data_IF_903800196881
#
_entry.id   IF_903800196881
#
_cell.length_a   1.000
_cell.length_b   1.000
_cell.length_c   1.000
_cell.angle_alpha   90.00
_cell.angle_beta   90.00
_cell.angle_gamma   90.00
#
_symmetry.space_group_name_H-M   'P 1'
#
loop_
_entity.id
_entity.type
_entity.pdbx_description
1 polymer ?
#
# COMPACT_ATOMS: atom_id res chain seq x y z
N UNK A 1 -5.93 1.07 11.76
CA UNK A 1 -6.83 -0.49 11.82
C UNK A 1 -8.18 -0.30 12.48
N UNK A 2 -8.54 -0.49 13.53
CA UNK A 2 -9.97 0.06 14.44
C UNK A 2 -10.90 0.69 13.27
N UNK A 3 -10.02 1.94 12.49
CA UNK A 3 -11.74 2.37 11.56
C UNK A 3 -11.29 1.43 10.41
N UNK A 4 -10.55 0.68 9.72
CA UNK A 4 -10.82 0.10 8.52
C UNK A 4 -11.54 -0.78 9.28
N UNK A 5 -11.52 -2.06 10.42
CA UNK A 5 -12.49 -3.02 10.72
C UNK A 5 -13.96 -2.19 10.72
N UNK A 6 -14.32 -0.79 11.26
CA UNK A 6 -15.59 -0.80 11.34
C UNK A 6 -16.06 -0.37 9.81
N UNK A 7 -15.26 0.59 8.99
CA UNK A 7 -15.64 0.77 7.91
C UNK A 7 -16.38 -0.60 7.20
N UNK A 8 -15.37 -1.57 7.32
CA UNK A 8 -16.29 -2.94 6.67
C UNK A 8 -16.92 -3.41 7.36
N UNK A 9 -17.00 -3.10 8.91
CA UNK A 9 -18.60 -3.54 9.52
C UNK A 9 -19.69 -2.40 8.74
N UNK A 10 -19.39 -1.34 8.52
CA UNK A 10 -20.34 -0.64 8.36
C UNK A 10 -20.97 -1.10 6.70
N UNK A 11 -20.67 -1.25 6.08
CA UNK A 11 -19.86 -1.92 4.40
C UNK A 11 -21.20 -3.38 4.48
N UNK A 12 -21.25 -3.94 5.23
CA UNK A 12 -21.33 -5.37 5.56
C UNK A 12 -23.13 -5.23 6.11
N UNK A 13 -22.96 -4.57 7.64
CA UNK A 13 -23.88 -4.19 8.32
C UNK A 13 -25.05 -3.24 8.23
N UNK A 14 -24.51 -1.72 7.53
CA UNK A 14 -24.93 -1.01 7.24
C UNK A 14 -25.62 0.05 8.44
N UNK A 15 -25.02 0.00 9.81
CA UNK A 15 -25.13 0.25 11.00
C UNK A 15 -24.56 1.70 11.48
N UNK A 16 -25.61 2.53 11.59
CA UNK A 16 -25.08 4.06 11.66
C UNK A 16 -24.63 4.33 12.39
N UNK A 17 -24.38 3.90 13.77
CA UNK A 17 -23.49 3.55 14.63
C UNK A 17 -21.83 3.76 14.82
N UNK A 18 -21.40 3.22 13.60
CA UNK A 18 -20.25 2.88 13.19
C UNK A 18 -19.40 3.84 12.55
N UNK A 19 -20.29 4.87 11.86
CA UNK A 19 -20.07 6.21 11.10
C UNK A 19 -18.93 7.11 12.07
N UNK A 20 -19.55 7.35 13.53
CA UNK A 20 -18.86 8.04 14.71
C UNK A 20 -17.44 7.26 14.13
N UNK A 21 -17.23 6.48 14.68
CA UNK A 21 -16.36 5.73 14.87
C UNK A 21 -14.84 6.06 13.95
N UNK A 22 -15.78 5.48 12.47
CA UNK A 22 -14.82 6.01 11.14
C UNK A 22 -14.31 7.06 11.16
N UNK A 23 -15.28 8.39 11.41
CA UNK A 23 -15.14 9.80 11.22
C UNK A 23 -13.83 9.97 12.36
N UNK A 24 -13.82 9.60 13.85
CA UNK A 24 -12.68 9.81 14.62
C UNK A 24 -11.13 9.10 14.17
N UNK A 25 -11.36 7.85 13.71
CA UNK A 25 -10.41 7.46 13.18
C UNK A 25 -9.54 8.13 11.99
N UNK A 26 -10.79 8.69 11.68
CA UNK A 26 -10.04 9.36 10.33
C UNK A 26 -9.68 10.86 10.88
N UNK A 27 -9.71 11.41 11.81
CA UNK A 27 -9.35 12.53 12.76
C UNK A 27 -8.31 11.98 13.78
N UNK A 28 -7.99 11.26 13.27
CA UNK A 28 -6.82 10.53 14.37
C UNK A 28 -5.72 10.16 13.50
N UNK A 29 -5.94 9.83 12.37
CA UNK A 29 -4.87 9.86 11.15
C UNK A 29 -4.50 11.22 11.00
N UNK A 30 -5.43 11.89 10.46
CA UNK A 30 -5.37 13.22 9.85
C UNK A 30 -4.07 13.66 10.80
N UNK A 31 -4.23 13.81 12.13
CA UNK A 31 -3.00 14.37 12.85
C UNK A 31 -1.60 13.81 12.50
N UNK A 32 -1.42 13.24 11.67
CA UNK A 32 -0.23 12.46 11.22
C UNK A 32 0.19 12.85 10.00
N UNK A 33 -0.31 13.83 9.61
CA UNK A 33 -0.25 14.77 8.10
C UNK A 33 0.87 15.63 8.61
N UNK A 34 2.00 15.64 7.71
CA UNK A 34 3.01 17.11 7.30
C UNK A 34 2.71 17.47 6.49
N UNK A 35 2.07 18.95 6.60
CA UNK A 35 1.68 19.59 5.08
C UNK A 35 3.08 19.96 4.32
N UNK A 36 4.06 20.18 5.07
CA UNK A 36 5.43 20.14 4.21
C UNK A 36 5.74 19.63 2.97
N UNK A 37 5.76 18.24 3.67
CA UNK A 37 6.30 16.80 3.17
C UNK A 37 4.82 16.67 2.07
N UNK A 38 3.93 16.97 2.62
CA UNK A 38 2.17 16.52 1.81
C UNK A 38 2.38 14.77 2.45
N UNK A 39 2.39 14.40 3.53
CA UNK A 39 2.85 13.23 3.39
C UNK A 39 2.06 12.34 5.13
N UNK A 40 1.47 11.66 5.55
CA UNK A 40 1.42 10.93 6.34
C UNK A 40 2.18 10.14 6.80
N UNK A 41 3.04 10.89 8.39
CA UNK A 41 3.99 9.79 8.84
C UNK A 41 3.22 8.62 9.26
N UNK A 42 4.32 7.33 9.47
CA UNK A 42 4.13 6.18 9.35
C UNK A 42 4.15 5.86 11.23
N UNK A 43 5.27 6.02 11.68
CA UNK A 43 6.07 5.77 13.28
C UNK A 43 6.49 7.45 13.73
N UNK A 44 6.07 7.07 14.78
CA UNK A 44 7.11 8.03 15.79
C UNK A 44 8.65 7.84 15.17
N UNK A 45 9.28 9.15 15.12
CA UNK A 45 10.81 8.64 14.70
C UNK A 45 11.69 9.11 16.21
N UNK A 46 11.09 9.54 17.34
CA UNK A 46 11.90 9.71 18.54
C UNK A 46 11.66 8.84 19.59
N UNK A 47 11.03 7.28 19.28
CA UNK A 47 10.44 6.22 19.99
C UNK A 47 11.05 4.77 19.61
N UNK A 48 11.46 3.96 20.33
CA UNK A 48 11.54 3.01 19.92
C UNK A 48 12.95 2.22 19.01
N UNK A 49 13.09 1.61 17.86
CA UNK A 49 13.91 1.35 17.10
C UNK A 49 13.71 2.26 15.69
N UNK A 50 12.74 3.09 15.72
CA UNK A 50 12.88 3.89 14.82
C UNK A 50 13.95 5.65 15.16
N UNK A 51 13.90 5.56 16.19
CA UNK A 51 15.17 6.66 17.03
C UNK A 51 16.65 6.05 16.41
N UNK A 52 16.62 4.53 16.41
CA UNK A 52 18.02 4.21 16.42
C UNK A 52 18.09 4.61 14.62
N UNK A 53 17.48 4.51 13.74
CA UNK A 53 17.39 4.91 12.05
C UNK A 53 17.84 6.10 11.89
N UNK A 54 17.41 7.37 12.71
CA UNK A 54 17.76 8.45 12.50
C UNK A 54 16.58 9.22 11.73
N UNK A 55 15.49 8.35 11.73
CA UNK A 55 14.41 9.22 10.84
C UNK A 55 14.03 10.59 11.42
N UNK A 56 13.05 11.10 10.78
CA UNK A 56 12.16 12.73 11.44
C UNK A 56 10.64 12.37 11.26
N UNK A 57 10.70 11.96 9.47
CA UNK A 57 9.47 11.70 9.06
C UNK A 57 9.35 10.45 8.12
N UNK A 58 9.24 9.27 9.00
CA UNK A 58 9.43 7.88 7.94
C UNK A 58 8.10 7.72 7.39
N UNK A 59 8.04 7.18 6.27
CA UNK A 59 6.76 6.86 5.51
C UNK A 59 6.73 5.98 4.99
N UNK A 60 6.05 4.80 5.33
CA UNK A 60 6.06 3.24 4.79
C UNK A 60 5.03 3.62 3.54
N UNK A 61 5.95 2.23 2.60
CA UNK A 61 5.13 1.99 1.59
C UNK A 61 3.32 1.91 1.89
N UNK A 62 3.41 0.99 2.84
CA UNK A 62 1.66 0.44 3.21
C UNK A 62 0.85 1.49 3.96
N UNK A 63 1.48 2.74 4.01
CA UNK A 63 -0.01 3.91 4.51
C UNK A 63 -0.71 4.36 3.22
N UNK A 64 -0.19 3.24 1.63
CA UNK A 64 -1.50 3.95 1.04
C UNK A 64 -2.72 3.46 1.06
N UNK A 65 -2.03 1.99 1.70
CA UNK A 65 -3.92 1.21 2.06
C UNK A 65 -4.78 2.08 3.57
N UNK A 66 -4.35 3.18 3.81
CA UNK A 66 -4.88 3.54 5.31
C UNK A 66 -5.60 4.74 4.45
N UNK A 67 -5.16 5.21 3.31
CA UNK A 67 -5.71 6.09 2.64
C UNK A 67 -7.70 5.97 2.34
N UNK A 68 -8.29 4.96 2.13
CA UNK A 68 -9.53 4.24 2.01
C UNK A 68 -9.93 4.88 2.77
N UNK A 69 -10.02 4.59 4.24
CA UNK A 69 -10.08 5.44 5.18
C UNK A 69 -10.89 6.81 5.20
N UNK A 70 -9.61 7.23 4.97
CA UNK A 70 -10.24 8.94 4.32
C UNK A 70 -10.88 9.16 3.35
N UNK A 71 -10.73 8.93 2.20
CA UNK A 71 -11.60 9.23 1.64
C UNK A 71 -12.93 8.70 2.22
N UNK A 72 -13.45 7.61 2.55
CA UNK A 72 -14.75 7.39 2.93
C UNK A 72 -15.45 8.21 4.29
N UNK A 73 -14.48 8.50 5.07
CA UNK A 73 -14.29 9.51 5.43
C UNK A 73 -15.22 11.04 5.55
N UNK A 74 -14.62 11.44 4.61
CA UNK A 74 -14.71 12.57 3.46
C UNK A 74 -16.03 12.33 3.34
N UNK A 75 -16.99 11.22 2.48
CA UNK A 75 -18.31 10.61 1.84
C UNK A 75 -18.98 11.23 2.83
N UNK A 76 -18.41 10.49 4.22
CA UNK A 76 -19.43 10.01 5.36
C UNK A 76 -19.93 11.12 6.07
N UNK A 77 -18.61 12.38 5.93
CA UNK A 77 -18.60 13.16 6.78
C UNK A 77 -19.10 14.72 6.08
N UNK A 78 -19.06 14.51 5.14
CA UNK A 78 -18.89 15.94 3.77
C UNK A 78 -17.69 16.96 3.93
N UNK A 79 -16.49 16.38 4.71
CA UNK A 79 -15.26 17.50 5.10
C UNK A 79 -14.26 16.50 3.96
N UNK A 80 -13.88 17.71 2.86
CA UNK A 80 -13.11 17.44 1.98
C UNK A 80 -11.91 17.14 2.29
N UNK A 81 -11.36 18.00 3.67
CA UNK A 81 -9.84 17.76 3.91
C UNK A 81 -9.43 16.80 4.24
N UNK A 82 -10.11 15.23 4.49
CA UNK A 82 -9.66 14.08 4.29
C UNK A 82 -9.26 13.62 3.38
N UNK A 83 -10.08 13.80 2.06
CA UNK A 83 -10.08 13.56 0.79
C UNK A 83 -8.63 14.27 0.06
N UNK A 84 -8.28 15.33 0.65
CA UNK A 84 -7.12 16.43 0.16
C UNK A 84 -5.52 15.79 0.57
N UNK A 85 -5.70 15.52 1.99
CA UNK A 85 -5.01 14.51 2.58
C UNK A 85 -4.27 13.75 1.92
N UNK A 86 -5.47 12.40 1.83
CA UNK A 86 -5.31 11.01 0.97
C UNK A 86 -4.43 11.68 -0.50
N UNK A 87 -5.22 12.15 -1.25
CA UNK A 87 -4.38 12.37 -2.60
C UNK A 87 -3.66 13.18 -2.35
N UNK A 88 -3.10 13.91 -1.37
CA UNK A 88 -1.74 14.64 -1.24
C UNK A 88 -0.63 13.49 -1.21
N UNK A 89 -1.18 12.84 0.13
CA UNK A 89 0.24 11.81 0.23
C UNK A 89 0.13 10.62 -1.02
N UNK A 90 -1.08 10.73 -1.82
CA UNK A 90 -1.03 9.13 -2.81
C UNK A 90 0.44 10.08 -3.64
N UNK A 91 -0.09 11.43 -3.97
CA UNK A 91 0.83 12.59 -5.27
C UNK A 91 2.09 12.25 -4.64
N UNK A 92 2.39 12.43 -3.54
CA UNK A 92 3.96 12.78 -3.24
C UNK A 92 4.36 11.25 -3.02
N UNK A 93 3.69 10.60 -2.27
CA UNK A 93 4.33 8.95 -2.41
C UNK A 93 4.61 8.34 -3.58
N UNK A 94 3.77 8.72 -4.93
CA UNK A 94 4.08 8.33 -6.44
C UNK A 94 5.35 9.22 -6.75
N UNK A 95 5.69 10.37 -6.34
CA UNK A 95 6.79 10.96 -7.03
C UNK A 95 8.13 10.51 -6.42
N UNK A 96 7.96 10.12 -4.82
CA UNK A 96 9.11 10.17 -4.25
C UNK A 96 9.40 8.21 -3.94
N UNK A 97 8.41 7.38 -3.85
CA UNK A 97 8.76 5.92 -3.40
C UNK A 97 9.37 5.00 -4.79
N UNK A 98 8.94 5.42 -5.94
CA UNK A 98 9.07 4.58 -6.70
C UNK A 98 10.69 4.84 -7.59
N UNK A 99 10.93 4.18 -7.87
CA UNK A 99 12.37 3.61 -8.65
C UNK A 99 12.31 3.45 -10.01
N UNK A 100 13.20 3.73 -11.08
CA UNK A 100 12.82 4.09 -12.65
C UNK A 100 12.42 2.39 -13.02
N UNK A 101 12.43 1.32 -12.68
CA UNK A 101 11.69 0.15 -12.80
C UNK A 101 10.09 -0.28 -12.09
N UNK A 102 9.97 0.88 -11.45
CA UNK A 102 8.46 0.84 -10.67
C UNK A 102 8.72 0.13 -9.75
N UNK A 103 9.85 -0.45 -9.36
CA UNK A 103 9.46 -1.16 -7.99
C UNK A 103 9.66 -0.03 -7.10
N UNK A 104 9.10 -0.19 -5.64
CA UNK A 104 8.80 0.80 -4.68
C UNK A 104 10.07 0.28 -3.12
N UNK A 105 10.47 1.65 -2.79
CA UNK A 105 11.31 1.62 -1.62
C UNK A 105 10.17 1.53 -0.56
N UNK A 106 10.41 0.71 0.59
CA UNK A 106 9.94 0.39 1.98
C UNK A 106 9.05 1.45 2.71
N UNK A 107 11.08 2.50 3.10
CA UNK A 107 10.32 3.21 3.66
C UNK A 107 10.86 4.77 2.98
N UNK A 108 10.48 6.15 2.60
CA UNK A 108 11.42 6.88 2.64
C UNK A 108 10.98 8.21 4.02
N UNK A 109 11.71 8.34 4.48
CA UNK A 109 11.99 9.36 5.32
C UNK A 109 12.26 11.16 4.95
N UNK A 110 11.42 11.98 5.42
CA UNK A 110 11.16 13.51 4.63
C UNK A 110 11.87 13.89 6.25
N UNK A 111 12.37 15.45 5.54
CA UNK A 111 12.16 16.27 6.69
C UNK A 111 11.07 16.86 6.93
N UNK A 112 10.48 17.11 8.35
CA UNK A 112 8.86 17.64 8.28
C UNK A 112 8.94 19.26 8.13
N UNK A 113 9.93 19.56 8.08
CA UNK A 113 9.60 21.08 7.92
C UNK A 113 9.97 21.86 6.68
N UNK A 114 10.86 21.25 5.53
CA UNK A 114 11.17 21.41 4.39
C UNK A 114 9.97 20.62 3.26
N UNK A 115 9.74 19.34 3.67
CA UNK A 115 9.58 18.57 3.01
C UNK A 115 10.35 17.52 1.55
N UNK A 116 11.50 18.11 2.27
CA UNK A 116 12.83 17.62 1.33
C UNK A 116 12.75 15.96 1.69
N UNK A 117 13.00 14.88 0.49
CA UNK A 117 13.49 13.52 1.23
C UNK A 117 14.95 13.66 1.44
N UNK A 118 15.04 12.95 2.68
CA UNK A 118 16.41 12.46 3.58
C UNK A 118 17.36 11.32 2.97
N UNK A 119 16.06 10.66 3.31
CA UNK A 119 16.52 8.85 2.75
C UNK A 119 15.63 8.05 2.22
N UNK A 120 16.09 7.23 1.50
CA UNK A 120 14.96 6.11 1.13
C UNK A 120 15.85 4.74 1.58
N UNK A 121 14.67 4.18 2.35
CA UNK A 121 15.41 2.37 3.01
C UNK A 121 14.77 1.87 3.36
N UNK A 122 14.63 1.10 3.62
CA UNK A 122 13.65 -0.61 4.14
C UNK A 122 14.13 -0.72 5.71
N UNK A 123 12.55 -1.59 6.13
CA UNK A 123 12.30 -2.19 7.63
C UNK A 123 12.56 -3.45 7.55
N UNK A 124 11.48 -3.87 6.48
CA UNK A 124 11.35 -5.19 6.36
C UNK A 124 11.92 -6.09 5.63
N UNK A 125 12.10 -5.50 4.25
CA UNK A 125 13.09 -5.47 3.20
C UNK A 125 14.10 -6.04 3.46
N UNK A 126 14.73 -6.75 2.30
CA UNK A 126 16.43 -7.19 2.36
C UNK A 126 17.40 -6.09 2.30
N UNK A 127 17.43 -5.18 1.98
CA UNK A 127 18.50 -4.34 1.77
C UNK A 127 17.42 -2.82 1.07
N UNK A 128 18.10 -1.89 1.36
CA UNK A 128 17.56 -0.36 1.40
C UNK A 128 17.26 -0.33 -0.46
N UNK A 129 18.06 -1.41 -1.36
CA UNK A 129 17.76 -0.49 -2.47
C UNK A 129 16.88 -2.26 -3.12
N UNK A 130 16.39 -3.20 -2.01
CA UNK A 130 15.77 -3.94 -2.75
C UNK A 130 14.34 -3.30 -2.73
N UNK A 131 13.11 -5.00 -3.44
CA UNK A 131 12.10 -4.44 -3.34
C UNK A 131 11.24 -5.64 -2.37
N UNK A 132 11.21 -5.18 -1.17
CA UNK A 132 10.35 -6.00 -0.38
C UNK A 132 9.04 -6.63 -0.99
N UNK A 133 8.29 -7.57 -1.26
CA UNK A 133 7.46 -8.06 -2.20
C UNK A 133 5.61 -7.14 -1.58
N UNK A 134 5.51 -7.58 -0.58
CA UNK A 134 4.87 -6.68 0.40
C UNK A 134 4.67 -5.47 0.20
N UNK A 135 5.46 -4.85 -0.01
CA UNK A 135 5.46 -3.57 0.11
C UNK A 135 5.23 -3.18 -1.70
N UNK A 136 5.63 -3.82 -2.78
CA UNK A 136 4.99 -3.77 -4.02
C UNK A 136 3.33 -4.05 -4.12
N UNK A 137 3.33 -4.89 -2.98
CA UNK A 137 1.30 -5.63 -2.97
C UNK A 137 0.59 -4.14 -2.60
N UNK A 138 0.93 -3.50 -1.49
CA UNK A 138 0.76 -2.47 -1.27
C UNK A 138 0.48 -1.26 -1.95
N UNK A 139 1.37 -1.08 -2.79
CA UNK A 139 1.25 0.07 -3.77
C UNK A 139 0.45 -0.19 -4.51
N UNK A 140 0.60 -1.42 -5.31
CA UNK A 140 -0.55 -2.01 -6.14
C UNK A 140 -1.92 -1.68 -5.59
N UNK A 141 -2.19 -2.33 -4.48
CA UNK A 141 -3.49 -1.85 -4.06
C UNK A 141 -3.99 -0.72 -3.68
N UNK A 142 -2.71 0.09 -3.37
CA UNK A 142 -3.07 1.37 -2.69
C UNK A 142 -3.34 2.52 -3.72
N UNK A 143 -2.97 1.89 -5.10
CA UNK A 143 -3.33 3.35 -6.33
C UNK A 143 -4.05 2.81 -7.36
N UNK A 144 -4.52 1.48 -7.30
CA UNK A 144 -5.93 0.99 -7.43
C UNK A 144 -6.85 1.70 -6.88
N UNK A 145 -7.01 0.90 -5.53
CA UNK A 145 -8.19 1.73 -4.70
C UNK A 145 -7.74 3.40 -4.36
N UNK A 146 -6.47 4.47 -4.93
CA UNK A 146 -7.10 5.78 -5.73
C UNK A 146 -7.79 5.86 -6.43
N UNK A 147 -7.84 4.96 -7.66
CA UNK A 147 -8.54 5.15 -8.94
C UNK A 147 -9.90 5.38 -8.69
N UNK A 148 -10.00 3.91 -7.30
CA UNK A 148 -11.76 4.34 -6.81
C UNK A 148 -12.27 5.41 -7.00
N UNK A 149 -11.41 6.28 -6.16
CA UNK A 149 -12.19 7.50 -4.74
C UNK A 149 -12.28 8.62 -5.93
N UNK A 150 -11.01 8.90 -6.88
CA UNK A 150 -10.41 9.94 -7.42
C UNK A 150 -11.17 9.88 -9.01
N UNK A 151 -10.87 8.50 -9.85
CA UNK A 151 -11.25 8.82 -11.18
C UNK A 151 -10.13 9.24 -12.00
N UNK A 152 -8.70 9.69 -11.58
CA UNK A 152 -7.59 10.28 -11.66
C UNK A 152 -7.20 8.91 -12.67
N UNK A 153 -6.58 9.28 -13.99
CA UNK A 153 -6.06 8.10 -14.76
C UNK A 153 -4.52 7.95 -13.87
N UNK A 154 -3.58 8.65 -13.66
CA UNK A 154 -2.52 8.71 -13.40
C UNK A 154 -2.34 7.62 -12.38
N UNK A 155 -3.44 7.23 -11.19
CA UNK A 155 -3.34 6.31 -10.77
C UNK A 155 -3.48 4.80 -11.06
N UNK A 156 -4.15 4.63 -11.78
CA UNK A 156 -4.40 3.37 -12.85
C UNK A 156 -3.25 3.37 -12.99
N UNK A 157 -2.67 4.11 -14.00
CA UNK A 157 -1.67 4.13 -14.83
C UNK A 157 -0.20 3.53 -13.94
N UNK A 158 -0.10 4.15 -12.64
CA UNK A 158 0.87 3.43 -11.91
C UNK A 158 0.64 2.45 -11.02
N UNK A 159 -0.47 1.98 -11.43
CA UNK A 159 -0.99 0.79 -10.79
C UNK A 159 -0.45 -0.05 -11.68
N UNK A 160 -0.51 -0.01 -13.52
CA UNK A 160 -0.33 -0.53 -14.40
C UNK A 160 1.44 -1.01 -14.20
N UNK A 161 2.01 0.03 -13.59
CA UNK A 161 3.12 0.50 -13.79
C UNK A 161 3.90 -0.79 -12.66
N UNK A 162 3.34 -0.96 -10.98
CA UNK A 162 3.45 -1.61 -10.33
C UNK A 162 3.48 -2.92 -10.89
N UNK A 163 2.17 -3.82 -11.25
CA UNK A 163 1.64 -4.92 -11.98
C UNK A 163 2.41 -5.36 -12.76
N UNK A 164 3.52 -4.72 -13.86
CA UNK A 164 4.52 -5.23 -14.45
C UNK A 164 5.51 -5.39 -14.26
N UNK A 165 6.03 -4.70 -13.18
CA UNK A 165 6.96 -4.70 -11.69
C UNK A 165 7.10 -6.38 -11.82
N UNK A 166 6.13 -6.43 -10.84
CA UNK A 166 5.59 -7.62 -10.15
C UNK A 166 5.64 -8.62 -10.79
N UNK A 167 4.95 -8.58 -12.23
CA UNK A 167 4.67 -9.81 -12.67
C UNK A 167 5.86 -9.98 -14.14
N UNK A 168 6.48 -9.43 -14.75
CA UNK A 168 7.52 -9.51 -15.43
C UNK A 168 9.39 -9.31 -14.72
N UNK A 169 8.67 -9.34 -13.10
CA UNK A 169 9.66 -9.90 -12.88
C UNK A 169 10.33 -11.44 -12.38
N UNK A 170 12.06 -11.33 -13.06
CA UNK A 170 12.13 -12.74 -13.07
C UNK A 170 12.35 -13.85 -11.79
N UNK A 171 12.02 -13.26 -10.36
CA UNK A 171 11.87 -13.98 -9.55
C UNK A 171 10.69 -13.61 -8.86
N UNK A 172 9.58 -13.91 -9.69
CA UNK A 172 7.99 -13.85 -9.46
C UNK A 172 8.33 -15.60 -9.88
N UNK A 173 7.63 -16.68 -8.61
CA UNK A 173 7.60 -17.98 -9.24
C UNK A 173 6.31 -18.11 -10.09
N UNK A 174 6.61 -19.70 -11.05
CA UNK A 174 5.49 -19.79 -11.29
C UNK A 174 3.75 -20.34 -10.65
N UNK A 175 4.03 -20.10 -9.52
CA UNK A 175 2.62 -20.16 -8.87
C UNK A 175 2.36 -18.62 -7.89
N UNK A 176 2.72 -17.62 -8.87
CA UNK A 176 2.17 -16.06 -8.25
C UNK A 176 2.51 -15.98 -6.82
N UNK A 177 2.68 -16.93 -6.24
CA UNK A 177 3.13 -16.25 -4.81
C UNK A 177 5.01 -15.93 -4.93
N UNK A 178 5.16 -14.49 -4.16
CA UNK A 178 6.43 -14.29 -4.41
C UNK A 178 7.07 -14.24 -3.00
N UNK A 179 8.88 -14.55 -3.37
CA UNK A 179 9.20 -14.89 -2.32
C UNK A 179 9.21 -13.49 -1.72
N UNK A 180 9.71 -13.64 -0.34
CA UNK A 180 9.32 -11.92 0.75
C UNK A 180 9.64 -10.92 0.44
N UNK A 181 10.79 -10.95 -0.46
CA UNK A 181 11.65 -9.76 -1.16
C UNK A 181 12.36 -10.76 -2.57
N UNK A 182 11.90 -9.14 -3.92
CA UNK A 182 12.09 -10.26 -5.30
C UNK A 182 13.62 -10.33 -4.94
N UNK A 183 14.59 -9.68 -4.05
CA UNK A 183 15.68 -9.78 -4.21
C UNK A 183 17.16 -10.36 -3.37
N UNK A 184 16.16 -11.05 -2.55
CA UNK A 184 16.27 -12.13 -1.74
C UNK A 184 17.56 -13.11 -1.67
N UNK A 185 18.64 -13.16 -0.74
CA UNK A 185 19.92 -13.25 -1.74
C UNK A 185 20.04 -14.84 -2.01
N UNK A 186 18.84 -15.95 -1.55
CA UNK A 186 18.69 -17.04 -1.37
C UNK A 186 18.04 -18.17 -2.38
N UNK A 187 17.37 -16.82 -3.64
CA UNK A 187 16.33 -17.45 -4.58
C UNK A 187 16.78 -18.47 -5.41
N UNK A 188 16.15 -19.85 -5.01
CA UNK A 188 14.68 -19.77 -4.88
C UNK A 188 14.44 -20.48 -3.15
N UNK A 189 15.22 -20.35 -2.66
CA UNK A 189 15.52 -21.13 -1.41
C UNK A 189 15.09 -20.28 0.11
N UNK A 190 13.77 -19.01 -0.22
CA UNK A 190 13.82 -18.41 0.46
C UNK A 190 12.04 -18.70 0.82
N UNK A 191 11.83 -17.70 1.80
CA UNK A 191 9.96 -17.66 2.54
C UNK A 191 9.46 -17.58 1.28
N UNK A 192 8.26 -17.55 1.28
CA UNK A 192 7.18 -16.94 0.64
C UNK A 192 6.71 -15.98 0.98
N UNK A 193 5.94 -14.80 0.56
CA UNK A 193 5.26 -14.18 1.01
C UNK A 193 3.30 -14.37 0.63
N UNK A 194 2.72 -15.19 1.45
CA UNK A 194 1.34 -15.07 1.07
C UNK A 194 0.28 -14.32 0.97
N UNK A 195 1.01 -13.36 2.62
CA UNK A 195 -0.13 -11.88 2.53
C UNK A 195 0.12 -11.08 1.27
N UNK A 196 1.28 -11.07 0.70
CA UNK A 196 1.58 -10.13 -0.54
C UNK A 196 0.76 -10.57 -1.57
N UNK A 197 1.13 -11.31 -1.77
CA UNK A 197 0.44 -12.50 -2.73
C UNK A 197 -1.79 -12.22 -2.79
N UNK A 198 -2.08 -12.69 -1.27
CA UNK A 198 -3.27 -12.32 -1.06
C UNK A 198 -3.95 -10.60 -1.43
N UNK A 199 -2.86 -9.93 -0.89
CA UNK A 199 -2.84 -8.36 -1.17
C UNK A 199 -3.12 -7.76 -2.98
N UNK A 200 -2.02 -8.38 -3.69
CA UNK A 200 -1.73 -8.56 -5.08
C UNK A 200 -3.36 -8.90 -5.90
N UNK A 201 -3.65 -10.34 -5.15
CA UNK A 201 -4.46 -10.32 -5.85
C UNK A 201 -6.22 -10.04 -5.67
N UNK A 202 -6.04 -9.29 -4.02
CA UNK A 202 -7.37 -8.55 -3.85
C UNK A 202 -7.18 -6.77 -4.71
N UNK A 203 -5.97 -6.72 -5.25
CA UNK A 203 -6.01 -5.37 -5.93
C UNK A 203 -6.55 -5.68 -7.72
N UNK A 204 -5.71 -6.52 -8.06
CA UNK A 204 -6.23 -7.52 -9.37
C UNK A 204 -7.31 -7.36 -9.58
N UNK A 205 -8.56 -8.14 -8.49
CA UNK A 205 -9.89 -8.03 -8.51
C UNK A 205 -10.55 -6.89 -9.28
N UNK A 206 -10.06 -5.73 -8.18
CA UNK A 206 -10.43 -4.62 -8.46
C UNK A 206 -10.40 -4.13 -9.98
N UNK A 207 -9.03 -4.12 -10.40
CA UNK A 207 -8.15 -3.40 -11.48
C UNK A 207 -8.73 -4.02 -12.99
N UNK A 208 -9.60 -5.18 -12.49
CA UNK A 208 -10.02 -5.79 -13.44
C UNK A 208 -11.41 -5.50 -13.61
N UNK A 209 -11.80 -4.86 -13.09
CA UNK A 209 -13.17 -4.08 -13.47
C UNK A 209 -13.12 -2.75 -13.99
N UNK A 210 -12.00 -2.38 -13.72
CA UNK A 210 -11.27 -0.58 -14.57
C UNK A 210 -10.93 -1.14 -16.18
N UNK A 211 -9.96 -2.27 -16.25
CA UNK A 211 -9.57 -2.74 -17.36
C UNK A 211 -9.30 -4.30 -17.71
N UNK A 212 -11.07 -4.36 -18.23
CA UNK A 212 -11.52 -6.15 -18.05
C UNK A 212 -10.50 -6.94 -19.09
N UNK A 213 -10.48 -6.24 -20.22
CA UNK A 213 -9.42 -7.12 -21.73
C UNK A 213 -8.16 -7.09 -21.23
N UNK A 214 -7.27 -6.85 -19.83
CA UNK A 214 -6.19 -7.50 -19.33
C UNK A 214 -5.40 -8.40 -18.53
N UNK A 215 -6.52 -9.44 -18.39
CA UNK A 215 -6.07 -10.61 -17.82
C UNK A 215 -5.96 -10.16 -16.65
N UNK A 216 -6.10 -9.35 -16.17
CA UNK A 216 -6.10 -9.44 -14.11
C UNK A 216 -6.83 -10.08 -13.07
N UNK A 217 -7.80 -10.34 -13.71
CA UNK A 217 -8.91 -11.52 -13.54
C UNK A 217 -8.27 -12.99 -13.43
N UNK A 218 -7.45 -12.97 -14.24
CA UNK A 218 -7.12 -14.56 -14.67
C UNK A 218 -5.73 -14.64 -13.48
N UNK A 219 -5.56 -13.31 -13.89
CA UNK A 219 -4.26 -13.64 -13.03
C UNK A 219 -4.36 -13.80 -11.51
N UNK A 220 -5.54 -13.29 -10.67
CA UNK A 220 -5.76 -13.29 -9.62
C UNK A 220 -6.71 -14.25 -8.93
N UNK A 221 -7.00 -14.78 -9.92
CA UNK A 221 -7.62 -16.47 -9.95
C UNK A 221 -6.74 -17.29 -9.20
N UNK A 222 -5.28 -17.04 -10.77
CA UNK A 222 -4.35 -18.09 -10.38
C UNK A 222 -3.64 -17.95 -8.81
N UNK A 223 -3.75 -16.79 -8.48
CA UNK A 223 -3.11 -16.63 -6.67
C UNK A 223 -3.68 -17.20 -5.98
N UNK A 224 -4.98 -17.01 -6.25
CA UNK A 224 -6.23 -17.77 -5.24
C UNK A 224 -5.75 -19.10 -5.22
N UNK A 225 -5.74 -19.54 -6.24
CA UNK A 225 -5.78 -21.14 -6.58
C UNK A 225 -4.32 -21.70 -5.92
N UNK A 226 -3.31 -21.09 -6.09
CA UNK A 226 -1.99 -21.07 -5.50
C UNK A 226 -2.15 -21.24 -4.03
N UNK A 227 -3.00 -19.95 -3.23
CA UNK A 227 -2.93 -19.80 -2.13
C UNK A 227 -3.83 -21.16 -1.39
N UNK A 228 -5.10 -21.21 -2.32
CA UNK A 228 -5.44 -22.12 -1.26
C UNK A 228 -5.51 -24.02 -1.38
N UNK A 229 -4.01 -24.17 -2.08
CA UNK A 229 -3.48 -25.15 -2.29
C UNK A 229 -2.57 -25.87 -0.38
N UNK A 230 -2.48 -27.04 -0.60
CA UNK A 230 -2.08 -27.68 0.44
C UNK A 230 -0.60 -26.82 1.04
N UNK A 231 0.18 -26.49 0.12
CA UNK A 231 2.01 -25.89 0.13
C UNK A 231 1.34 -24.53 1.17
N UNK A 232 0.46 -23.83 0.89
CA UNK A 232 0.36 -22.61 1.49
C UNK A 232 -1.09 -22.59 2.82
N UNK A 233 -1.98 -23.24 2.75
CA UNK A 233 -2.99 -23.67 3.87
C UNK A 233 -2.55 -24.42 5.49
N UNK A 234 -2.66 -23.15 6.58
CA UNK A 234 -2.13 -23.69 7.74
C UNK A 234 -3.01 -25.45 8.28
N UNK A 235 -2.30 -26.08 8.79
CA UNK A 235 -2.80 -27.62 8.93
C UNK A 235 -3.26 -27.48 10.15
#
# INVERSE_FOLDING_TARGET
MIGSSYLNGYRFAGKEEYKPVIIQTAKSLSTRFRPAAGVLQSWDADKGWQAERGWKCPVIIDNMMNLELLFEASKLSGDSTFYNIARKHADTTMANHFREDNSCYHVVDYDPETGEVRKRQTAQGYADESAWARGQAWALYGYTMCYRYTHDAKYLEQAEKVYNFIFNNKNLPEDLVPYWDFDAPNIPNEPRDASAAACTASALYELSTYLPDKGYKETADRIMESLASPSYRAK
#
